data_IF_795845445727
#
_entry.id   IF_795845445727
#
_cell.length_a   1.000
_cell.length_b   1.000
_cell.length_c   1.000
_cell.angle_alpha   90.00
_cell.angle_beta   90.00
_cell.angle_gamma   90.00
#
_symmetry.space_group_name_H-M   'P 1'
#
loop_
_entity.id
_entity.type
_entity.pdbx_description
1 polymer ?
#
# COMPACT_ATOMS: atom_id res chain seq x y z
N UNK A 1 -25.42 43.86 -31.25
CA UNK A 1 -23.58 43.60 -30.97
C UNK A 1 -24.10 42.18 -30.29
N UNK A 2 -23.54 41.42 -31.14
CA UNK A 2 -22.52 39.80 -30.38
C UNK A 2 -21.24 40.54 -29.73
N UNK A 3 -21.08 39.49 -28.58
CA UNK A 3 -19.87 39.11 -28.32
C UNK A 3 -20.19 38.24 -27.35
N UNK A 4 -19.67 36.78 -28.23
CA UNK A 4 -20.10 34.96 -27.75
C UNK A 4 -18.47 35.73 -26.78
N UNK A 5 -18.37 35.58 -25.86
CA UNK A 5 -17.39 34.98 -25.13
C UNK A 5 -17.66 33.36 -24.84
N UNK A 6 -17.57 32.33 -25.93
CA UNK A 6 -17.09 30.98 -25.69
C UNK A 6 -16.05 31.02 -24.59
N UNK A 7 -16.05 31.15 -22.83
CA UNK A 7 -15.50 30.37 -22.26
C UNK A 7 -16.02 28.50 -22.50
N UNK A 8 -14.68 28.20 -23.47
CA UNK A 8 -14.35 27.06 -23.15
C UNK A 8 -14.05 26.62 -21.38
N UNK A 9 -14.46 26.09 -20.80
CA UNK A 9 -14.69 25.67 -19.54
C UNK A 9 -13.88 24.31 -19.71
N UNK A 10 -12.27 24.32 -20.05
CA UNK A 10 -11.53 23.10 -19.88
C UNK A 10 -11.82 22.32 -18.90
N UNK A 11 -12.93 21.75 -18.67
CA UNK A 11 -13.18 20.81 -17.69
C UNK A 11 -12.75 19.46 -17.81
N UNK A 12 -11.60 19.20 -16.85
CA UNK A 12 -10.90 17.98 -16.63
C UNK A 12 -10.01 17.59 -15.95
N UNK A 13 -9.72 18.94 -14.80
CA UNK A 13 -8.76 19.66 -13.52
C UNK A 13 -9.37 18.17 -12.60
N UNK A 14 -11.12 18.71 -12.58
CA UNK A 14 -11.80 18.49 -11.37
C UNK A 14 -11.77 17.12 -10.37
N UNK A 15 -11.27 16.27 -11.61
CA UNK A 15 -11.31 14.55 -11.40
C UNK A 15 -10.05 13.91 -11.18
N UNK A 16 -8.95 14.73 -11.15
CA UNK A 16 -7.64 14.45 -10.72
C UNK A 16 -7.07 14.44 -9.49
N UNK A 17 -5.94 14.13 -9.03
CA UNK A 17 -5.44 14.21 -7.32
C UNK A 17 -3.96 13.40 -7.17
N UNK A 18 -3.59 14.40 -6.77
CA UNK A 18 -2.26 13.92 -6.49
C UNK A 18 -1.63 13.18 -4.94
N UNK A 19 -1.11 12.09 -5.64
CA UNK A 19 -1.11 11.14 -4.36
C UNK A 19 0.96 10.25 -4.35
N UNK A 20 0.93 10.27 -3.24
CA UNK A 20 2.39 9.65 -3.10
C UNK A 20 1.91 8.14 -3.34
N UNK A 21 2.86 7.47 -4.52
CA UNK A 21 2.65 5.97 -4.83
C UNK A 21 3.99 5.38 -4.97
N UNK A 22 4.19 3.79 -5.05
CA UNK A 22 4.88 3.20 -5.35
C UNK A 22 5.15 3.40 -7.13
N UNK A 23 6.40 3.37 -7.30
CA UNK A 23 6.38 3.23 -8.90
C UNK A 23 6.21 1.97 -9.56
N UNK A 24 5.06 1.55 -10.57
CA UNK A 24 4.62 0.71 -11.12
C UNK A 24 6.26 0.28 -11.86
N UNK A 25 6.55 -1.01 -11.74
CA UNK A 25 7.66 -1.46 -12.08
C UNK A 25 7.36 -2.95 -13.40
N UNK A 26 6.27 -3.07 -13.28
CA UNK A 26 5.58 -4.54 -14.05
C UNK A 26 4.60 -3.23 -14.94
N UNK A 27 4.97 -3.95 -16.53
CA UNK A 27 4.02 -3.33 -17.51
C UNK A 27 2.61 -4.27 -17.89
N UNK A 28 2.10 -3.59 -18.35
CA UNK A 28 0.38 -4.04 -18.49
C UNK A 28 0.71 -5.01 -19.33
N UNK A 29 1.42 -5.95 -20.32
CA UNK A 29 1.56 -6.79 -20.98
C UNK A 29 2.08 -8.42 -19.92
N UNK A 30 2.90 -7.85 -19.15
CA UNK A 30 3.58 -8.58 -17.96
C UNK A 30 2.80 -8.94 -17.01
N UNK A 31 1.49 -7.95 -16.76
CA UNK A 31 0.71 -8.22 -15.69
C UNK A 31 -0.45 -8.75 -16.25
N UNK A 32 -0.57 -9.06 -17.77
CA UNK A 32 -1.33 -10.18 -18.16
C UNK A 32 -0.85 -11.42 -18.37
N UNK A 33 0.30 -11.81 -18.70
CA UNK A 33 0.89 -12.91 -18.68
C UNK A 33 0.50 -13.58 -17.14
N UNK A 34 1.35 -12.33 -16.15
CA UNK A 34 1.17 -13.04 -14.84
C UNK A 34 -0.21 -13.50 -14.14
N UNK A 35 -1.26 -12.86 -14.69
CA UNK A 35 -2.75 -12.82 -14.23
C UNK A 35 -3.59 -14.30 -15.40
N UNK A 36 -2.68 -14.57 -16.32
CA UNK A 36 -2.88 -15.86 -17.12
C UNK A 36 -2.22 -16.90 -16.84
N UNK A 37 -1.22 -17.00 -16.09
CA UNK A 37 -0.66 -17.99 -15.71
C UNK A 37 -1.24 -18.21 -14.22
N UNK A 38 -1.69 -19.66 -14.45
CA UNK A 38 -2.39 -20.21 -13.20
C UNK A 38 -2.24 -21.54 -13.45
N UNK A 39 -1.44 -22.35 -11.83
CA UNK A 39 -1.80 -23.64 -11.49
C UNK A 39 -3.01 -24.56 -12.07
N UNK A 40 -4.26 -23.68 -11.82
CA UNK A 40 -5.29 -24.21 -12.06
C UNK A 40 -5.65 -23.69 -13.53
N UNK A 41 -6.04 -24.07 -14.47
CA UNK A 41 -6.16 -23.72 -15.91
C UNK A 41 -7.75 -23.14 -15.68
N UNK A 42 -8.16 -22.93 -15.14
CA UNK A 42 -9.77 -21.91 -14.68
C UNK A 42 -9.76 -20.53 -15.48
N UNK A 43 -8.59 -20.12 -15.76
CA UNK A 43 -8.48 -18.81 -15.93
C UNK A 43 -8.39 -18.20 -17.70
N UNK A 44 -9.12 -19.20 -18.42
CA UNK A 44 -8.67 -19.41 -19.81
C UNK A 44 -10.03 -18.56 -20.04
N UNK A 45 -10.13 -17.33 -20.13
CA UNK A 45 -10.87 -16.15 -20.85
C UNK A 45 -9.99 -15.40 -21.53
N UNK A 46 -11.11 -14.49 -22.64
CA UNK A 46 -10.66 -13.49 -22.94
C UNK A 46 -10.56 -12.25 -22.04
N UNK A 47 -9.18 -11.18 -22.32
CA UNK A 47 -9.62 -10.33 -21.28
C UNK A 47 -10.02 -9.47 -22.16
N UNK A 48 -11.07 -9.26 -21.15
CA UNK A 48 -12.08 -8.03 -21.71
C UNK A 48 -11.93 -6.81 -21.17
N UNK A 49 -11.27 -5.92 -19.51
CA UNK A 49 -10.83 -4.66 -19.22
C UNK A 49 -9.40 -5.17 -18.76
N UNK A 50 -8.67 -3.68 -18.48
CA UNK A 50 -7.51 -3.66 -18.00
C UNK A 50 -7.21 -2.35 -17.41
N UNK A 51 -7.33 -2.57 -16.07
CA UNK A 51 -7.38 -0.92 -15.40
C UNK A 51 -6.06 -1.15 -14.70
N UNK A 52 -5.03 0.33 -14.12
CA UNK A 52 -4.17 0.05 -13.21
C UNK A 52 -5.24 1.17 -11.61
N UNK A 53 -5.18 0.48 -10.72
CA UNK A 53 -5.87 1.09 -9.52
C UNK A 53 -4.48 1.35 -8.64
N UNK A 54 -4.78 2.07 -7.43
CA UNK A 54 -3.91 2.32 -6.81
C UNK A 54 -4.70 2.30 -4.97
N UNK A 55 -4.30 1.48 -4.72
CA UNK A 55 -4.29 0.60 -3.27
C UNK A 55 -4.04 1.32 -1.63
N UNK A 56 -4.66 1.48 -0.73
CA UNK A 56 -3.88 2.09 0.23
C UNK A 56 -3.28 1.54 1.20
N UNK A 57 -2.27 2.49 1.43
CA UNK A 57 -1.62 2.18 3.03
C UNK A 57 -1.44 2.85 3.39
N UNK A 58 -1.75 3.01 4.90
CA UNK A 58 -1.38 3.91 5.55
C UNK A 58 0.17 3.16 6.60
N UNK A 59 1.00 4.39 6.34
CA UNK A 59 2.45 4.52 7.06
C UNK A 59 3.12 4.99 8.62
N UNK A 60 3.18 4.04 9.33
CA UNK A 60 3.41 4.45 10.36
C UNK A 60 5.22 4.22 10.73
N UNK A 61 5.97 4.79 11.36
CA UNK A 61 7.54 5.22 12.14
C UNK A 61 7.10 4.80 13.36
N UNK A 62 7.81 3.82 14.01
CA UNK A 62 7.94 3.70 15.07
C UNK A 62 9.59 3.89 15.69
N UNK A 63 9.53 4.43 16.85
CA UNK A 63 10.77 4.67 17.05
C UNK A 63 11.03 3.99 18.83
N UNK A 64 12.10 3.82 19.19
CA UNK A 64 12.11 3.41 20.48
C UNK A 64 13.56 3.52 20.98
N UNK A 65 13.51 3.47 22.73
CA UNK A 65 15.16 3.36 22.90
C UNK A 65 15.32 2.13 23.60
N UNK A 66 15.53 1.28 23.73
CA UNK A 66 16.29 0.25 24.27
C UNK A 66 17.69 -0.14 25.16
N UNK A 67 17.47 -0.92 26.40
CA UNK A 67 18.33 -0.76 27.43
C UNK A 67 18.36 -2.45 27.41
N UNK A 68 19.71 -3.35 28.16
CA UNK A 68 20.05 -4.13 28.88
C UNK A 68 19.35 -4.61 29.98
N UNK A 69 18.95 -5.61 30.39
CA UNK A 69 17.75 -5.37 31.61
C UNK A 69 18.91 -5.37 32.62
N UNK A 70 20.08 -6.54 32.12
CA UNK A 70 21.24 -6.97 33.34
C UNK A 70 22.61 -6.07 33.02
N UNK A 71 22.55 -5.17 32.11
CA UNK A 71 23.83 -4.58 32.14
C UNK A 71 23.02 -2.62 31.60
N UNK A 72 23.22 -2.12 33.38
CA UNK A 72 22.69 -0.88 33.53
C UNK A 72 23.77 0.13 32.34
N UNK A 73 24.89 -0.16 32.64
CA UNK A 73 26.31 0.42 32.61
C UNK A 73 26.22 0.57 31.04
N UNK A 74 25.45 -0.56 30.39
CA UNK A 74 25.35 -0.41 28.62
C UNK A 74 24.50 0.88 28.27
N UNK A 75 25.52 1.51 27.12
CA UNK A 75 24.10 2.42 26.39
C UNK A 75 23.37 2.64 26.01
N UNK A 76 21.94 2.91 25.76
CA UNK A 76 21.07 2.71 25.17
C UNK A 76 21.37 2.83 23.83
N UNK A 77 20.03 2.26 23.11
CA UNK A 77 20.24 2.29 21.69
C UNK A 77 19.08 2.49 20.70
N UNK A 78 19.07 2.99 19.75
CA UNK A 78 17.83 3.69 19.03
C UNK A 78 17.54 2.80 17.98
N UNK A 79 15.90 2.18 18.42
CA UNK A 79 15.70 0.96 16.66
C UNK A 79 14.30 2.53 16.20
N UNK A 80 14.50 2.22 15.26
CA UNK A 80 12.97 2.46 14.33
C UNK A 80 12.87 1.59 13.04
N UNK A 81 11.00 1.27 13.14
CA UNK A 81 10.73 0.28 12.50
C UNK A 81 9.80 0.65 11.77
N UNK A 82 9.72 0.74 10.15
CA UNK A 82 8.03 1.55 9.56
C UNK A 82 7.81 0.32 9.31
N UNK A 83 6.11 0.43 9.66
CA UNK A 83 5.12 -0.41 9.44
C UNK A 83 4.30 -0.17 8.26
N UNK A 84 3.94 -0.10 7.76
CA UNK A 84 2.53 -0.55 6.81
C UNK A 84 1.31 -1.21 7.44
N UNK A 85 -0.10 -0.75 6.97
CA UNK A 85 -1.02 -1.23 6.87
C UNK A 85 -2.11 -1.25 5.58
N UNK A 86 -2.09 -2.19 4.95
CA UNK A 86 -3.31 -2.27 3.47
C UNK A 86 -4.65 -1.69 4.51
N UNK A 87 -5.00 -0.87 4.05
CA UNK A 87 -5.86 0.08 4.30
C UNK A 87 -7.21 -0.76 3.71
N UNK A 88 -7.26 -1.43 3.23
CA UNK A 88 -8.35 -3.01 2.64
C UNK A 88 -8.64 -4.22 3.29
N UNK A 89 -7.43 -4.51 3.51
CA UNK A 89 -7.55 -5.78 4.61
C UNK A 89 -7.25 -5.86 6.37
N UNK A 90 -6.45 -4.34 6.55
CA UNK A 90 -6.43 -4.59 8.02
C UNK A 90 -4.88 -5.11 8.27
N UNK A 91 -4.52 -6.22 7.29
CA UNK A 91 -3.23 -6.61 7.51
C UNK A 91 -2.21 -5.63 7.52
N UNK A 92 -1.25 -5.41 8.99
CA UNK A 92 0.37 -4.93 9.20
C UNK A 92 1.30 -5.67 9.09
N UNK A 93 2.04 -5.04 8.57
CA UNK A 93 3.57 -5.74 8.39
C UNK A 93 5.06 -4.60 8.35
N UNK A 94 5.83 -5.00 9.35
CA UNK A 94 7.59 -4.48 8.86
C UNK A 94 7.66 -4.36 7.81
N UNK A 95 7.88 -3.05 7.15
CA UNK A 95 8.12 -2.73 5.85
C UNK A 95 9.69 -1.90 6.22
N UNK A 96 10.35 -1.67 4.67
CA UNK A 96 11.59 -0.74 4.60
C UNK A 96 11.05 0.27 4.76
N UNK A 97 11.80 1.48 4.89
CA UNK A 97 12.06 3.11 4.22
C UNK A 97 11.56 3.14 2.60
N UNK A 98 9.95 3.24 2.27
CA UNK A 98 9.51 3.57 1.12
C UNK A 98 10.09 4.91 0.39
N UNK A 99 10.81 4.07 -0.73
CA UNK A 99 10.68 5.24 -1.85
C UNK A 99 9.75 5.16 -2.62
N UNK A 100 8.80 6.09 -2.26
CA UNK A 100 7.66 6.96 -2.95
C UNK A 100 7.88 7.98 -3.85
N UNK A 101 7.07 7.93 -4.83
CA UNK A 101 6.99 9.22 -5.97
C UNK A 101 5.72 9.60 -5.75
N UNK A 102 5.33 11.07 -6.12
CA UNK A 102 4.40 11.67 -6.43
C UNK A 102 3.76 11.39 -7.43
N UNK A 103 2.53 10.90 -7.87
CA UNK A 103 1.80 10.87 -9.24
C UNK A 103 0.25 11.94 -9.31
N UNK A 104 -0.17 12.05 -10.64
CA UNK A 104 -1.58 12.44 -10.30
C UNK A 104 -2.18 11.45 -11.68
N UNK A 105 -3.44 11.40 -10.82
CA UNK A 105 -4.03 9.94 -11.11
C UNK A 105 -5.61 10.26 -11.23
N UNK A 106 -6.77 9.84 -11.80
CA UNK A 106 -7.97 10.03 -11.48
C UNK A 106 -8.68 9.31 -10.61
N UNK A 107 -9.53 10.01 -9.40
CA UNK A 107 -10.07 9.81 -8.35
C UNK A 107 -11.13 8.32 -8.72
N UNK A 108 -11.98 7.79 -9.77
CA UNK A 108 -11.60 6.51 -9.95
C UNK A 108 -10.68 5.54 -9.85
N UNK A 109 -9.27 5.71 -10.16
CA UNK A 109 -8.54 4.75 -9.96
C UNK A 109 -8.04 4.43 -8.58
N UNK A 110 -8.13 5.43 -7.91
CA UNK A 110 -7.67 5.00 -6.24
C UNK A 110 -9.21 4.23 -5.66
N UNK A 111 -9.04 3.17 -5.24
CA UNK A 111 -9.15 2.69 -3.64
C UNK A 111 -9.35 2.69 -2.49
N UNK A 112 -10.86 3.32 -1.89
CA UNK A 112 -11.17 3.89 -0.95
C UNK A 112 -10.76 3.11 0.15
N UNK A 113 -10.00 3.65 1.29
CA UNK A 113 -9.88 2.96 2.37
C UNK A 113 -10.99 2.00 3.27
N UNK A 114 -10.75 0.86 3.21
CA UNK A 114 -12.38 0.53 4.25
C UNK A 114 -11.61 -0.16 6.07
N UNK A 115 -10.82 0.34 5.95
CA UNK A 115 -10.78 0.60 7.94
C UNK A 115 -10.31 2.16 7.95
N UNK A 116 -10.31 2.41 9.02
CA UNK A 116 -9.81 3.80 10.02
C UNK A 116 -8.46 3.98 9.87
N UNK A 117 -8.33 4.85 10.17
CA UNK A 117 -6.61 5.20 10.80
C UNK A 117 -6.80 4.36 12.11
N UNK A 118 -7.63 5.08 12.78
CA UNK A 118 -7.64 4.33 14.59
C UNK A 118 -7.70 2.46 14.13
N UNK A 119 -8.33 1.94 13.49
CA UNK A 119 -8.22 0.40 12.93
C UNK A 119 -6.82 0.28 12.75
N UNK A 120 -6.03 0.80 11.86
CA UNK A 120 -4.81 1.12 11.51
C UNK A 120 -3.84 1.33 12.70
N UNK A 121 -3.74 1.89 13.34
CA UNK A 121 -3.03 1.98 15.12
C UNK A 121 -3.12 1.03 15.66
N UNK A 122 -4.33 0.71 15.53
CA UNK A 122 -4.47 -0.81 16.79
C UNK A 122 -3.41 -2.12 16.28
N UNK A 123 -3.68 -1.90 14.71
CA UNK A 123 -2.97 -3.36 14.03
C UNK A 123 -1.44 -2.86 14.35
N UNK A 124 -1.21 -1.23 13.90
CA UNK A 124 0.51 -0.83 14.41
C UNK A 124 0.59 -1.66 16.24
N UNK A 125 0.09 -1.10 16.42
CA UNK A 125 0.13 -2.12 18.06
C UNK A 125 0.79 -3.06 18.09
N UNK A 126 0.04 -3.94 17.41
CA UNK A 126 0.02 -5.55 17.19
C UNK A 126 1.34 -6.06 17.08
N UNK A 127 1.78 -5.43 15.79
CA UNK A 127 3.12 -5.86 15.06
C UNK A 127 4.17 -4.84 15.73
N UNK A 128 3.91 -4.10 16.61
CA UNK A 128 4.87 -4.04 18.04
C UNK A 128 4.89 -4.52 18.90
N UNK A 129 3.90 -4.65 19.58
CA UNK A 129 4.17 -6.37 20.08
C UNK A 129 4.58 -7.38 20.26
N UNK A 130 4.48 -7.83 19.09
CA UNK A 130 5.33 -8.82 18.56
C UNK A 130 6.69 -8.53 18.29
N UNK A 131 6.81 -7.68 18.11
CA UNK A 131 8.69 -6.72 17.74
C UNK A 131 9.46 -6.56 19.32
N UNK A 132 8.89 -6.10 20.35
CA UNK A 132 9.00 -6.05 21.43
C UNK A 132 9.07 -7.57 22.70
N UNK A 133 8.36 -8.37 21.74
CA UNK A 133 8.46 -9.71 22.30
C UNK A 133 9.98 -10.30 21.65
N UNK A 134 10.51 -10.34 20.78
CA UNK A 134 11.74 -10.86 20.19
C UNK A 134 12.52 -9.88 20.92
N UNK A 135 12.52 -8.37 20.79
CA UNK A 135 13.82 -7.75 21.89
C UNK A 135 13.93 -8.21 23.20
N UNK A 136 12.89 -8.39 24.24
CA UNK A 136 12.71 -9.27 25.49
C UNK A 136 13.42 -10.58 25.93
N UNK A 137 13.22 -11.29 24.38
CA UNK A 137 14.35 -12.67 24.64
C UNK A 137 15.83 -12.59 24.86
N UNK A 138 16.18 -11.12 24.64
CA UNK A 138 18.09 -10.91 23.95
C UNK A 138 17.97 -10.17 25.19
N UNK A 139 16.97 -10.24 26.42
CA UNK A 139 17.91 -9.45 27.73
C UNK A 139 17.37 -7.63 27.26
N UNK A 140 17.08 -7.19 26.42
CA UNK A 140 16.48 -6.30 26.23
C UNK A 140 15.19 -5.84 26.55
N UNK A 141 14.77 -4.64 26.99
CA UNK A 141 13.69 -3.63 27.48
C UNK A 141 13.59 -2.68 26.53
N UNK A 142 12.38 -1.76 25.80
CA UNK A 142 11.73 -0.68 25.63
C UNK A 142 11.58 0.34 26.65
N UNK A 143 12.42 1.75 27.00
CA UNK A 143 12.59 2.49 27.91
C UNK A 143 11.39 3.55 27.10
N UNK A 144 11.80 3.67 26.06
CA UNK A 144 10.82 5.27 25.22
C UNK A 144 10.03 4.70 24.53
N UNK A 145 9.20 5.22 23.51
CA UNK A 145 8.68 4.73 22.15
C UNK A 145 7.92 5.56 21.71
N UNK A 146 7.97 5.99 20.72
CA UNK A 146 6.95 6.60 19.74
C UNK A 146 6.53 6.23 18.46
N UNK A 147 5.23 6.55 18.23
CA UNK A 147 4.67 5.85 16.86
C UNK A 147 4.06 7.28 16.14
N UNK A 148 4.55 7.25 14.89
CA UNK A 148 4.42 8.37 14.21
C UNK A 148 3.80 8.48 13.06
N UNK A 149 2.10 8.76 12.80
CA UNK A 149 1.77 8.35 11.63
C UNK A 149 2.85 9.25 10.38
N UNK A 150 3.15 8.51 9.11
CA UNK A 150 3.87 9.32 8.41
C UNK A 150 2.62 9.50 7.25
N UNK A 151 1.46 8.81 6.84
CA UNK A 151 0.48 9.60 6.24
C UNK A 151 0.40 7.91 5.20
N UNK A 152 -0.66 8.18 3.83
CA UNK A 152 -1.15 7.51 3.18
C UNK A 152 0.28 7.64 2.22
N UNK A 153 0.75 5.67 1.32
CA UNK A 153 0.92 5.60 0.02
C UNK A 153 0.12 4.89 -1.11
N UNK A 154 0.25 5.05 -1.80
CA UNK A 154 -0.49 3.89 -2.43
C UNK A 154 0.35 3.06 -3.52
N UNK A 155 -0.23 1.95 -3.49
CA UNK A 155 0.67 0.53 -4.45
C UNK A 155 -0.70 0.64 -5.90
N UNK A 156 0.21 0.38 -6.65
CA UNK A 156 -0.26 0.29 -8.08
C UNK A 156 -0.77 -1.14 -8.27
N UNK A 157 -1.71 -1.28 -8.83
CA UNK A 157 -2.44 -2.79 -9.02
C UNK A 157 -2.69 -2.78 -10.12
N UNK A 158 -2.50 -3.86 -11.08
CA UNK A 158 -3.33 -3.91 -12.52
C UNK A 158 -4.61 -5.18 -12.30
N UNK A 159 -5.63 -4.86 -12.84
CA UNK A 159 -6.87 -5.56 -12.78
C UNK A 159 -7.49 -5.81 -13.75
N UNK A 160 -7.47 -7.36 -14.04
CA UNK A 160 -7.41 -7.74 -15.27
C UNK A 160 -8.73 -8.53 -14.92
N UNK A 161 -9.91 -7.80 -16.34
CA UNK A 161 -10.90 -8.81 -16.30
C UNK A 161 -10.70 -9.90 -17.78
N UNK A 162 -11.06 -10.95 -17.05
CA UNK A 162 -11.24 -12.03 -17.92
C UNK A 162 -12.64 -12.41 -17.82
N UNK A 163 -13.07 -11.99 -19.50
CA UNK A 163 -14.81 -12.75 -19.76
C UNK A 163 -14.59 -14.11 -20.56
N UNK A 164 -15.31 -15.06 -20.04
CA UNK A 164 -16.25 -16.04 -20.51
C UNK A 164 -17.46 -15.76 -21.24
N UNK A 165 -18.10 -16.92 -21.76
CA UNK A 165 -19.50 -16.92 -22.20
C UNK A 165 -20.40 -17.18 -21.37
N UNK A 166 -19.90 -17.41 -19.85
CA UNK A 166 -21.17 -17.69 -18.75
C UNK A 166 -20.63 -16.76 -17.77
N UNK A 167 -19.65 -16.03 -17.49
CA UNK A 167 -18.71 -15.11 -15.80
C UNK A 167 -18.11 -14.43 -16.21
N UNK A 168 -17.34 -13.19 -15.73
CA UNK A 168 -16.55 -11.93 -15.59
C UNK A 168 -15.62 -12.47 -14.28
N UNK A 169 -14.38 -12.79 -14.68
CA UNK A 169 -13.33 -12.79 -13.27
C UNK A 169 -12.33 -11.74 -13.35
N UNK A 170 -12.20 -10.98 -12.10
CA UNK A 170 -11.03 -10.13 -12.01
C UNK A 170 -9.66 -11.12 -11.49
N UNK A 171 -8.80 -10.64 -12.27
CA UNK A 171 -7.47 -10.78 -11.44
C UNK A 171 -6.57 -9.63 -10.96
N UNK A 172 -6.15 -9.49 -9.67
CA UNK A 172 -5.31 -7.99 -9.41
C UNK A 172 -3.73 -8.49 -9.50
N UNK A 173 -3.18 -7.83 -10.18
CA UNK A 173 -1.24 -8.16 -10.33
C UNK A 173 -0.79 -7.31 -9.39
N UNK A 174 0.39 -7.32 -9.02
CA UNK A 174 1.20 -5.91 -7.91
C UNK A 174 1.71 -5.91 -8.87
N UNK A 175 1.97 -4.47 -9.54
CA UNK A 175 2.54 -3.72 -10.36
C UNK A 175 4.04 -3.12 -10.19
N UNK A 176 4.10 -3.62 -8.83
CA UNK A 176 5.74 -3.35 -8.02
C UNK A 176 6.31 -4.69 -7.87
N UNK A 177 5.75 -5.51 -7.70
CA UNK A 177 6.20 -7.10 -7.48
C UNK A 177 6.17 -8.22 -8.35
N UNK A 178 5.33 -7.64 -9.34
CA UNK A 178 4.73 -9.10 -10.36
C UNK A 178 4.01 -10.02 -9.60
N UNK A 179 3.29 -9.85 -8.43
CA UNK A 179 2.68 -11.45 -7.83
C UNK A 179 1.34 -10.99 -7.92
N UNK A 180 0.16 -12.03 -8.09
CA UNK A 180 -1.14 -12.24 -8.06
C UNK A 180 -1.45 -11.85 -7.07
N UNK A 181 -2.46 -11.34 -6.79
CA UNK A 181 -3.51 -11.07 -5.63
C UNK A 181 -4.62 -11.76 -5.66
#
# INVERSE_FOLDING_TARGET
MVYNSHREIDGNEEDLIEIKSYVPKIAMEDAIKIASKSLLKINRGEVSSIKLLYKPFSLFLYKALIRHRKHVDRPSENIAMYIAIDMITGVGFESEALESTTIKVGKIYIIEPLISIEEALNEVKKVILRYKAKIARHGLEVSEENITQLGFVYKPIWIIEFSTNKKRRYVGVDAVKGTRL
#
